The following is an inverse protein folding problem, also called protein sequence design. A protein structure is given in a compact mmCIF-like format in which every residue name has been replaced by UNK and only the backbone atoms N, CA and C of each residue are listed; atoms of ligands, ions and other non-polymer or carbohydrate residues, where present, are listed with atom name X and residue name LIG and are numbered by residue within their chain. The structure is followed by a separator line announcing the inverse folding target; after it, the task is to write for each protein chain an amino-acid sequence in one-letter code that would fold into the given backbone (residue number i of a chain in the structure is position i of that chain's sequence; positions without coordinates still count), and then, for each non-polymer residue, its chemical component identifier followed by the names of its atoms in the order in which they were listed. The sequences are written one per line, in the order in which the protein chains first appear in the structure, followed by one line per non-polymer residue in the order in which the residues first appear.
data_IF_122995261093
#
_entry.id   IF_122995261093
#
_cell.length_a   1.000
_cell.length_b   1.000
_cell.length_c   1.000
_cell.angle_alpha   90.00
_cell.angle_beta   90.00
_cell.angle_gamma   90.00
#
_symmetry.space_group_name_H-M   'P 1'
#
loop_
_entity.id
_entity.type
_entity.pdbx_description
1 polymer ?
#
# COMPACT_ATOMS: atom_id res chain seq x y z
N UNK A 1 -7.76 21.06 15.08
CA UNK A 1 -8.52 21.83 14.28
C UNK A 1 -8.38 21.47 13.01
N UNK A 2 -9.17 22.12 12.50
CA UNK A 2 -10.07 21.58 10.68
C UNK A 2 -9.03 22.67 9.75
N UNK A 3 -8.57 21.24 9.29
CA UNK A 3 -8.00 21.58 7.62
C UNK A 3 -6.21 21.26 8.41
N UNK A 4 -6.40 21.01 9.40
CA UNK A 4 -4.87 20.16 9.76
C UNK A 4 -5.26 19.10 9.80
N UNK A 5 -5.99 18.10 9.76
CA UNK A 5 -5.89 16.55 9.70
C UNK A 5 -5.48 16.13 8.92
N UNK A 6 -4.69 14.90 8.55
CA UNK A 6 -3.85 14.51 7.11
C UNK A 6 -4.60 12.84 6.99
N UNK A 7 -5.22 12.49 6.46
CA UNK A 7 -5.05 11.23 6.17
C UNK A 7 -3.76 10.37 5.37
N UNK A 8 -3.14 9.41 5.55
CA UNK A 8 -2.08 8.48 4.98
C UNK A 8 -2.76 6.95 4.84
N UNK A 9 -1.82 6.70 3.43
CA UNK A 9 -2.03 5.21 2.99
C UNK A 9 -0.77 4.75 3.44
N UNK A 10 -0.05 3.95 3.68
CA UNK A 10 1.30 3.33 3.02
C UNK A 10 0.96 2.18 2.44
N UNK A 11 1.74 1.22 0.98
CA UNK A 11 1.41 0.47 0.93
C UNK A 11 3.15 0.01 0.28
N UNK A 12 2.87 -1.37 0.50
CA UNK A 12 4.34 -2.01 0.11
C UNK A 12 3.73 -2.84 -1.14
N UNK A 13 4.76 -3.36 -2.05
CA UNK A 13 4.43 -4.53 -3.08
C UNK A 13 5.17 -6.21 -2.18
N UNK A 14 4.50 -6.55 -2.07
CA UNK A 14 4.48 -8.16 -1.83
C UNK A 14 5.13 -8.49 -2.79
N UNK A 15 6.13 -9.72 -2.19
CA UNK A 15 6.97 -10.47 -2.87
C UNK A 15 7.86 -9.47 -4.29
N UNK A 16 8.03 -8.04 -4.44
CA UNK A 16 8.93 -7.46 -5.00
C UNK A 16 9.97 -7.76 -5.47
N UNK A 17 11.04 -8.54 -4.69
CA UNK A 17 12.04 -9.21 -4.69
C UNK A 17 12.30 -10.56 -5.47
N UNK A 18 10.95 -10.96 -5.49
CA UNK A 18 10.55 -12.20 -6.38
C UNK A 18 10.58 -11.86 -7.61
N UNK A 19 9.64 -10.55 -8.27
CA UNK A 19 9.71 -9.96 -9.37
C UNK A 19 10.51 -9.68 -9.78
N UNK A 20 12.11 -9.13 -9.57
CA UNK A 20 13.57 -8.83 -9.32
C UNK A 20 14.04 -10.65 -10.03
N UNK A 21 14.05 -11.15 -8.84
CA UNK A 21 14.50 -12.35 -9.11
C UNK A 21 14.21 -13.37 -10.35
N UNK A 22 12.93 -13.14 -10.55
CA UNK A 22 12.30 -14.04 -11.61
C UNK A 22 12.54 -13.50 -12.95
N UNK A 23 12.55 -12.20 -12.84
CA UNK A 23 12.57 -10.99 -14.42
C UNK A 23 12.58 -9.97 -14.34
N UNK A 24 14.13 -9.96 -13.63
CA UNK A 24 15.07 -9.23 -13.70
C UNK A 24 14.67 -7.64 -13.11
N UNK A 25 15.78 -7.09 -13.16
CA UNK A 25 15.73 -5.46 -12.53
C UNK A 25 14.74 -4.75 -13.56
N UNK A 26 15.06 -4.93 -14.89
CA UNK A 26 14.20 -4.02 -15.39
C UNK A 26 12.82 -4.02 -15.40
N UNK A 27 12.16 -5.58 -15.13
CA UNK A 27 10.77 -5.91 -14.81
C UNK A 27 10.08 -5.55 -13.71
N UNK A 28 11.71 -5.53 -12.79
CA UNK A 28 11.02 -4.69 -11.20
C UNK A 28 10.68 -3.41 -11.50
N UNK A 29 11.40 -2.56 -12.21
CA UNK A 29 11.00 -1.48 -12.40
C UNK A 29 10.21 -0.62 -13.13
N UNK A 30 9.44 -1.96 -14.12
CA UNK A 30 8.46 -1.73 -14.48
C UNK A 30 7.12 -1.99 -13.69
N UNK A 31 7.23 -2.84 -12.66
CA UNK A 31 6.19 -2.98 -11.81
C UNK A 31 5.96 -2.17 -10.59
N UNK A 32 6.91 -1.34 -9.98
CA UNK A 32 6.85 -0.17 -9.61
C UNK A 32 6.01 1.16 -10.22
N UNK A 33 6.88 1.32 -11.98
CA UNK A 33 6.03 2.40 -12.35
C UNK A 33 4.48 1.61 -12.40
N UNK A 34 4.15 0.42 -12.96
CA UNK A 34 2.56 0.14 -12.80
C UNK A 34 1.95 0.30 -11.36
N UNK A 35 2.57 0.23 -10.33
CA UNK A 35 2.18 0.08 -9.24
C UNK A 35 1.35 1.70 -8.72
N UNK A 36 2.48 2.53 -9.14
CA UNK A 36 2.20 3.63 -9.49
C UNK A 36 1.26 4.48 -9.76
N UNK A 37 1.04 3.71 -11.08
CA UNK A 37 -0.09 3.88 -12.47
C UNK A 37 -1.45 3.59 -11.11
N UNK A 38 -1.06 2.25 -10.60
CA UNK A 38 -2.81 1.43 -10.08
C UNK A 38 -2.63 2.61 -8.76
N UNK A 39 -2.27 3.27 -8.45
CA UNK A 39 -2.39 3.89 -7.10
C UNK A 39 -3.16 5.42 -7.56
N UNK A 40 -2.42 6.13 -8.30
CA UNK A 40 -2.73 7.27 -9.16
C UNK A 40 -4.06 7.34 -9.79
N UNK A 41 -4.38 6.36 -10.67
CA UNK A 41 -5.48 5.99 -11.42
C UNK A 41 -6.73 5.81 -9.89
N UNK A 42 -6.99 5.38 -8.86
CA UNK A 42 -7.82 5.33 -8.02
C UNK A 42 -7.53 6.25 -6.94
N UNK A 43 -6.92 7.46 -6.99
CA UNK A 43 -6.77 8.38 -6.11
C UNK A 43 -7.18 10.17 -6.45
N UNK A 44 -8.31 10.94 -5.79
CA UNK A 44 -8.31 12.24 -6.84
C UNK A 44 -7.09 12.90 -6.49
N UNK A 45 -7.43 14.08 -7.59
CA UNK A 45 -6.05 14.58 -8.04
C UNK A 45 -5.17 15.69 -6.67
N UNK A 46 -5.94 15.71 -5.95
CA UNK A 46 -5.78 16.55 -4.33
C UNK A 46 -4.83 15.41 -3.50
N UNK A 47 -5.00 14.01 -3.65
CA UNK A 47 -3.74 13.16 -2.71
C UNK A 47 -2.45 13.31 -3.85
N UNK A 48 -1.32 13.13 -2.48
CA UNK A 48 0.24 13.30 -2.82
C UNK A 48 0.47 11.79 -2.81
N UNK A 49 1.10 11.34 -3.96
CA UNK A 49 1.75 9.93 -4.20
C UNK A 49 3.35 10.51 -3.84
N UNK A 50 3.97 9.54 -3.01
CA UNK A 50 5.28 9.62 -2.78
C UNK A 50 5.82 8.23 -3.13
N UNK A 51 6.82 7.55 -3.71
CA UNK A 51 7.85 6.34 -3.29
C UNK A 51 8.43 6.70 -1.76
N UNK A 52 8.13 6.10 -1.09
CA UNK A 52 9.06 6.10 0.50
C UNK A 52 10.39 5.89 0.43
N UNK A 53 10.40 3.99 0.36
CA UNK A 53 11.83 3.53 0.18
C UNK A 53 11.74 2.42 -0.59
N UNK A 54 12.36 1.40 -1.31
CA UNK A 54 11.88 0.80 -2.22
C UNK A 54 11.30 0.36 -2.88
N UNK A 55 10.22 -0.71 -2.12
CA UNK A 55 9.01 -1.10 -2.85
C UNK A 55 8.17 -0.48 -2.20
N UNK A 56 8.05 0.82 -1.13
CA UNK A 56 7.32 1.05 -0.66
C UNK A 56 6.72 2.34 -0.80
N UNK A 57 5.47 2.93 -0.79
CA UNK A 57 4.54 4.03 -1.30
C UNK A 57 4.28 4.50 0.13
N UNK A 58 4.01 5.83 -0.16
CA UNK A 58 2.88 6.43 0.64
C UNK A 58 1.88 7.72 0.44
N UNK A 59 1.23 7.69 0.26
CA UNK A 59 -0.20 8.44 -0.08
C UNK A 59 -1.03 9.46 0.99
N UNK A 60 -1.03 11.04 0.57
CA UNK A 60 -1.13 11.61 1.58
C UNK A 60 -2.74 12.41 1.16
N UNK A 61 -3.82 12.58 2.38
CA UNK A 61 -4.59 13.02 1.56
C UNK A 61 -5.01 13.92 2.64
N UNK A 62 -5.77 15.04 2.31
CA UNK A 62 -5.87 16.32 3.26
C UNK A 62 -7.37 16.16 4.17
N UNK A 63 -7.41 15.03 4.67
CA UNK A 63 -9.08 14.47 5.81
C UNK A 63 -8.88 13.73 6.93
N UNK A 64 -9.58 14.01 7.51
CA UNK A 64 -9.48 13.93 9.14
C UNK A 64 -10.92 12.47 9.19
N UNK A 65 -11.56 12.39 8.21
CA UNK A 65 -12.70 10.79 7.70
C UNK A 65 -11.76 10.11 7.59
N UNK A 66 -12.10 8.93 8.53
CA UNK A 66 -11.52 7.24 8.42
C UNK A 66 -12.24 7.13 7.07
N UNK A 67 -13.46 6.83 6.73
CA UNK A 67 -13.93 6.17 5.84
C UNK A 67 -14.06 6.78 4.81
N UNK A 68 -13.45 8.25 4.43
CA UNK A 68 -12.76 8.79 2.73
C UNK A 68 -11.72 8.05 2.39
N UNK A 69 -10.52 7.94 3.89
CA UNK A 69 -9.21 6.67 3.88
C UNK A 69 -9.77 5.82 3.07
N UNK A 70 -10.41 5.09 3.78
CA UNK A 70 -11.22 3.72 3.59
C UNK A 70 -11.92 3.17 2.02
N UNK A 71 -12.62 4.54 1.57
CA UNK A 71 -12.75 4.78 0.23
C UNK A 71 -11.87 4.59 -0.57
N UNK A 72 -10.64 5.19 -0.41
CA UNK A 72 -9.19 5.55 -1.00
C UNK A 72 -8.85 3.81 -1.33
N UNK A 73 -8.59 3.46 -0.21
CA UNK A 73 -7.65 2.16 -0.04
C UNK A 73 -8.62 1.22 -1.27
N UNK A 74 -10.21 1.18 -0.61
CA UNK A 74 -11.27 0.09 -1.85
C UNK A 74 -11.04 0.51 -3.44
N UNK A 75 -11.03 1.59 -3.61
CA UNK A 75 -10.83 2.19 -5.08
C UNK A 75 -9.24 1.57 -5.42
N UNK A 76 -8.20 1.83 -4.66
CA UNK A 76 -6.87 1.22 -5.14
C UNK A 76 -6.97 -0.36 -4.81
N UNK A 77 -7.65 -0.96 -4.54
CA UNK A 77 -7.66 -2.91 -4.34
C UNK A 77 -8.68 -2.96 -5.81
N UNK A 78 -9.62 -1.89 -5.89
CA UNK A 78 -10.07 -2.46 -6.96
C UNK A 78 -9.31 -2.02 -8.22
N UNK A 79 -8.35 -1.22 -8.24
CA UNK A 79 -7.68 -0.66 -9.72
C UNK A 79 -6.70 -1.43 -9.50
N UNK A 80 -6.17 -2.47 -8.69
CA UNK A 80 -5.43 -2.95 -8.36
C UNK A 80 -6.00 -4.56 -9.38
N UNK A 81 -6.82 -5.14 -8.69
CA UNK A 81 -7.37 -6.40 -9.70
C UNK A 81 -7.35 -6.30 -10.93
N UNK A 82 -8.10 -5.02 -11.08
CA UNK A 82 -8.54 -4.78 -12.71
C UNK A 82 -6.80 -5.00 -13.96
N UNK A 83 -5.85 -4.18 -12.95
CA UNK A 83 -4.71 -4.12 -13.33
C UNK A 83 -4.23 -5.41 -13.42
N UNK A 84 -4.07 -6.45 -12.36
CA UNK A 84 -4.05 -7.47 -12.72
C UNK A 84 -4.74 -8.73 -13.88
N UNK A 85 -5.94 -8.34 -13.74
CA UNK A 85 -6.58 -8.99 -15.23
C UNK A 85 -6.50 -8.65 -16.39
N UNK A 86 -6.42 -7.49 -16.26
CA UNK A 86 -6.16 -7.08 -18.09
C UNK A 86 -4.73 -6.28 -18.63
N UNK A 87 -3.30 -6.53 -17.68
CA UNK A 87 -2.55 -5.63 -18.14
C UNK A 87 -1.77 -6.49 -18.83
N UNK A 88 -1.93 -8.10 -18.92
CA UNK A 88 -1.02 -9.02 -19.69
C UNK A 88 -0.04 -9.41 -19.36
N UNK A 89 0.89 -8.34 -18.26
CA UNK A 89 1.74 -8.37 -17.51
C UNK A 89 1.95 -9.96 -17.10
N UNK A 90 3.27 -10.77 -17.33
CA UNK A 90 4.28 -11.60 -16.73
C UNK A 90 4.01 -11.89 -15.35
N UNK A 91 3.75 -10.81 -14.49
CA UNK A 91 3.60 -10.70 -13.21
C UNK A 91 2.61 -10.19 -12.58
N UNK A 92 1.79 -10.38 -11.08
CA UNK A 92 0.98 -9.88 -10.63
C UNK A 92 1.64 -9.05 -9.51
N UNK A 93 0.51 -7.71 -9.68
CA UNK A 93 1.28 -7.10 -8.44
C UNK A 93 -0.06 -7.24 -6.74
N UNK A 94 0.64 -7.23 -6.06
CA UNK A 94 0.09 -7.65 -4.77
C UNK A 94 0.87 -6.23 -3.76
N UNK A 95 -0.55 -5.55 -2.82
CA UNK A 95 -0.25 -4.57 -1.85
C UNK A 95 -0.42 -5.02 -0.58
N UNK A 96 0.42 -4.21 0.24
CA UNK A 96 -0.12 -4.50 1.69
C UNK A 96 0.07 -3.09 2.04
N UNK A 97 -0.90 -3.30 2.92
CA UNK A 97 -1.83 -1.31 2.92
C UNK A 97 -2.05 -1.13 4.27
N UNK A 98 -1.42 -0.09 4.83
CA UNK A 98 -1.56 0.60 6.09
C UNK A 98 -2.21 1.96 6.69
N UNK A 99 -3.30 2.24 7.05
CA UNK A 99 -3.52 3.56 7.39
C UNK A 99 -3.41 4.48 8.56
N UNK A 100 -3.54 5.41 8.73
CA UNK A 100 -3.61 6.14 9.83
C UNK A 100 -4.23 8.13 9.63
N UNK A 101 -4.40 8.87 10.43
CA UNK A 101 -5.10 9.91 10.57
C UNK A 101 -4.30 10.56 11.26
N UNK A 102 -3.67 11.68 10.93
CA UNK A 102 -2.49 12.57 11.57
C UNK A 102 -3.64 13.28 12.11
N UNK A 103 -3.69 13.36 13.27
CA UNK A 103 -4.55 14.68 14.32
C UNK A 103 -3.32 15.30 14.96
N UNK A 104 -4.17 16.69 16.06
CA UNK A 104 -3.58 17.54 16.50
C UNK A 104 -2.76 16.36 17.62
N UNK A 105 -2.06 16.90 18.24
CA UNK A 105 -1.08 16.44 18.98
C UNK A 105 -0.26 15.38 18.61
N UNK A 106 -0.54 14.52 17.80
CA UNK A 106 0.29 13.46 17.14
C UNK A 106 1.81 13.65 16.64
N UNK A 107 2.68 12.81 16.56
CA UNK A 107 3.87 13.09 15.73
C UNK A 107 3.81 12.73 14.87
N UNK A 108 5.46 13.17 13.48
CA UNK A 108 5.44 12.50 12.33
C UNK A 108 5.68 10.95 12.22
N UNK A 109 6.61 10.75 13.22
CA UNK A 109 6.82 9.63 13.72
C UNK A 109 5.64 8.84 14.17
N UNK A 110 4.90 9.23 15.15
CA UNK A 110 3.65 8.01 15.41
C UNK A 110 2.86 7.84 14.56
N UNK A 111 2.41 8.85 13.40
CA UNK A 111 1.52 8.55 12.33
C UNK A 111 2.25 7.52 11.21
N UNK A 112 3.55 7.68 10.71
CA UNK A 112 4.42 6.61 10.11
C UNK A 112 3.94 5.14 10.76
N UNK A 113 4.40 5.12 12.13
CA UNK A 113 4.70 3.82 12.62
C UNK A 113 2.82 3.07 12.99
N UNK A 114 2.20 3.93 12.88
CA UNK A 114 0.94 3.39 12.45
C UNK A 114 0.39 2.99 11.25
N UNK A 115 0.25 4.03 10.59
CA UNK A 115 0.72 3.42 8.98
C UNK A 115 1.15 2.03 8.97
N UNK A 116 2.66 1.68 9.56
CA UNK A 116 3.59 0.73 8.76
C UNK A 116 2.94 -0.37 9.63
N UNK A 117 2.90 -0.18 10.90
CA UNK A 117 2.24 -1.21 11.92
C UNK A 117 0.91 -1.90 11.34
N UNK A 118 -0.41 -1.14 10.61
CA UNK A 118 -1.42 -1.59 10.00
C UNK A 118 -1.00 -2.63 8.99
N UNK A 119 -0.01 -1.52 8.17
CA UNK A 119 0.24 -2.41 6.65
C UNK A 119 0.93 -3.63 7.15
N UNK A 120 1.59 -4.39 7.94
CA UNK A 120 2.28 -5.00 8.60
C UNK A 120 1.13 -6.40 8.82
N UNK A 121 -0.18 -5.62 9.49
CA UNK A 121 -1.01 -6.60 10.12
C UNK A 121 -1.47 -7.33 8.64
N UNK A 122 -1.82 -6.47 7.78
CA UNK A 122 -1.70 -7.69 6.15
C UNK A 122 -0.77 -8.18 5.99
N UNK A 123 0.55 -7.51 5.54
CA UNK A 123 1.44 -8.27 5.14
C UNK A 123 1.67 -9.63 6.05
N UNK A 124 1.52 -9.75 7.30
CA UNK A 124 1.66 -11.19 7.82
C UNK A 124 0.46 -11.71 7.79
N UNK A 125 -0.91 -11.70 7.52
CA UNK A 125 -1.83 -11.98 7.44
C UNK A 125 -2.07 -13.03 6.31
N UNK A 126 -1.34 -12.14 5.40
CA UNK A 126 -0.90 -12.92 3.66
C UNK A 126 0.41 -14.01 4.04
N UNK A 127 1.06 -14.01 4.56
CA UNK A 127 1.93 -14.58 5.10
C UNK A 127 1.50 -15.82 5.41
N UNK A 128 0.88 -15.70 6.45
CA UNK A 128 0.33 -16.93 6.93
C UNK A 128 -0.78 -17.88 6.42
N UNK A 129 -1.49 -17.07 5.24
CA UNK A 129 -2.24 -17.38 4.39
C UNK A 129 -1.68 -18.51 3.60
N UNK A 130 -0.14 -18.11 3.05
CA UNK A 130 0.79 -19.42 2.49
C UNK A 130 1.74 -20.27 3.17
N UNK A 131 1.83 -19.73 4.39
CA UNK A 131 2.43 -20.63 5.31
C UNK A 131 1.40 -21.08 6.58
N UNK A 132 0.72 -21.84 6.46
CA UNK A 132 -0.63 -22.07 7.60
C UNK A 132 0.08 -23.34 8.57
N UNK A 133 1.58 -23.86 8.33
CA UNK A 133 2.16 -24.48 9.66
C UNK A 133 2.55 -23.49 10.14
N UNK A 134 3.27 -22.53 9.79
CA UNK A 134 3.68 -21.28 10.81
C UNK A 134 2.80 -20.91 12.09
N UNK A 135 1.93 -20.53 11.27
CA UNK A 135 0.22 -20.03 12.04
C UNK A 135 0.17 -21.04 13.15
N UNK A 136 0.12 -22.51 12.95
CA UNK A 136 -0.08 -23.28 13.58
C UNK A 136 0.80 -23.39 14.61
N UNK A 137 2.08 -23.67 14.42
CA UNK A 137 3.25 -23.30 15.47
C UNK A 137 3.31 -22.53 16.14
N UNK A 138 2.83 -21.28 16.04
CA UNK A 138 2.62 -20.05 16.63
C UNK A 138 1.39 -19.80 17.83
N UNK A 139 0.70 -20.66 17.31
CA UNK A 139 -0.73 -21.00 17.85
C UNK A 139 -0.70 -21.75 19.07
#
# INVERSE_FOLDING_TARGET
RKGTDMGGIMIDLDDFKSINDVYGHSTGDDALIDAARVMRLALPDTAMLMRFAGDEFIILIKTGDSEEIEDCVRNIRSSLREFNETSGRKYKLSFSIGTSIFRSGMTSDSFLKEMDSNMYIEKNQKHYERHPSVRTVNG
#
